data_IF_603859386261
#
_entry.id   IF_603859386261
#
_cell.length_a   1.000
_cell.length_b   1.000
_cell.length_c   1.000
_cell.angle_alpha   90.00
_cell.angle_beta   90.00
_cell.angle_gamma   90.00
#
_symmetry.space_group_name_H-M   'P 1'
#
loop_
_entity.id
_entity.type
_entity.pdbx_description
1 polymer ?
#
# COMPACT_ATOMS: atom_id res chain seq x y z
N UNK A 1 65.63 39.60 -12.56
CA UNK A 1 64.79 38.15 -12.89
C UNK A 1 63.31 38.19 -11.92
N UNK A 2 61.98 38.89 -11.85
CA UNK A 2 60.87 38.80 -11.76
C UNK A 2 60.04 37.38 -11.65
N UNK A 3 59.90 36.63 -10.71
CA UNK A 3 59.43 35.20 -10.63
C UNK A 3 58.25 35.64 -10.28
N UNK A 4 57.21 35.11 -11.34
CA UNK A 4 55.72 35.66 -11.30
C UNK A 4 55.07 34.07 -10.68
N UNK A 5 54.41 34.35 -8.86
CA UNK A 5 54.15 33.12 -8.71
C UNK A 5 52.33 33.12 -9.20
N UNK A 6 51.71 31.93 -10.14
CA UNK A 6 50.83 31.59 -10.22
C UNK A 6 50.14 31.13 -9.06
N UNK A 7 48.93 31.81 -8.29
CA UNK A 7 48.26 31.14 -7.16
C UNK A 7 46.67 30.48 -7.82
N UNK A 8 47.31 29.35 -7.74
CA UNK A 8 45.82 28.70 -8.35
C UNK A 8 44.96 28.45 -7.44
N UNK A 9 43.19 29.45 -7.71
CA UNK A 9 42.28 29.11 -7.02
C UNK A 9 41.73 27.93 -7.32
N UNK A 10 41.68 27.05 -6.61
CA UNK A 10 40.91 25.62 -6.49
C UNK A 10 39.02 25.82 -5.98
N UNK A 11 38.39 26.45 -6.40
CA UNK A 11 37.07 26.54 -6.24
C UNK A 11 36.23 25.13 -6.37
N UNK A 12 36.14 24.96 -4.89
CA UNK A 12 35.27 23.36 -4.78
C UNK A 12 34.10 23.98 -4.19
N UNK A 13 33.34 23.24 -5.67
CA UNK A 13 31.57 23.59 -6.02
C UNK A 13 31.44 22.82 -4.69
N UNK A 14 29.79 23.26 -3.99
CA UNK A 14 29.35 22.69 -3.15
C UNK A 14 28.72 21.32 -3.57
N UNK A 15 29.24 20.57 -3.09
CA UNK A 15 27.88 19.12 -3.49
C UNK A 15 27.21 19.23 -3.01
N UNK A 16 25.75 19.48 -3.73
CA UNK A 16 23.76 19.64 -3.11
C UNK A 16 23.87 17.92 -2.45
N UNK A 17 24.64 17.16 -1.86
CA UNK A 17 23.44 16.29 -1.47
C UNK A 17 21.95 16.40 -1.16
N UNK A 18 21.20 16.01 -2.79
CA UNK A 18 19.62 16.20 -2.89
C UNK A 18 19.41 15.27 -1.84
N UNK A 19 18.72 15.76 -0.82
CA UNK A 19 18.22 14.73 0.33
C UNK A 19 17.19 14.02 -0.22
N UNK A 20 17.34 12.63 0.14
CA UNK A 20 16.24 11.41 0.31
C UNK A 20 14.76 11.99 0.18
N UNK A 21 13.98 11.67 -0.98
CA UNK A 21 12.55 11.89 -1.09
C UNK A 21 12.00 10.84 -0.72
N UNK A 22 11.86 10.56 0.71
CA UNK A 22 11.41 9.41 0.97
C UNK A 22 9.44 9.27 0.52
N UNK A 23 8.88 10.41 0.30
CA UNK A 23 7.34 10.73 -0.38
C UNK A 23 7.37 10.05 -1.76
N UNK A 24 8.51 10.36 -2.54
CA UNK A 24 8.54 9.93 -3.92
C UNK A 24 8.82 8.65 -3.94
N UNK A 25 9.42 7.84 -2.87
CA UNK A 25 10.07 6.90 -2.74
C UNK A 25 8.94 5.95 -2.39
N UNK A 26 8.12 6.10 -1.33
CA UNK A 26 6.64 5.81 -1.08
C UNK A 26 5.49 5.58 -2.41
N UNK A 27 5.86 6.80 -2.95
CA UNK A 27 4.91 6.30 -4.39
C UNK A 27 5.40 5.80 -6.13
N UNK A 28 6.96 5.42 -5.24
CA UNK A 28 7.19 4.02 -6.58
C UNK A 28 6.58 2.56 -5.59
N UNK A 29 6.85 2.88 -4.54
CA UNK A 29 6.57 1.13 -3.76
C UNK A 29 4.88 1.56 -4.00
N UNK A 30 4.02 2.22 -4.20
CA UNK A 30 2.65 2.27 -4.08
C UNK A 30 1.95 1.73 -5.78
N UNK A 31 3.46 2.45 -6.55
CA UNK A 31 2.82 2.39 -8.40
C UNK A 31 3.60 1.03 -8.77
N UNK A 32 4.67 0.22 -8.19
CA UNK A 32 4.79 -0.99 -8.43
C UNK A 32 4.12 -2.17 -7.59
N UNK A 33 3.46 -1.81 -6.73
CA UNK A 33 2.90 -3.37 -5.94
C UNK A 33 1.50 -3.08 -6.52
N UNK A 34 1.03 -1.77 -7.08
CA UNK A 34 -0.58 -1.75 -7.31
C UNK A 34 -0.81 -1.51 -8.59
N UNK A 35 -0.61 -1.93 -10.15
CA UNK A 35 -1.02 -1.83 -11.41
C UNK A 35 -2.51 -0.89 -11.20
N UNK A 36 -2.53 -0.20 -11.95
CA UNK A 36 -3.61 1.11 -12.16
C UNK A 36 -4.78 0.28 -12.62
N UNK A 37 -5.24 -0.54 -13.29
CA UNK A 37 -5.65 -1.74 -12.99
C UNK A 37 -5.73 -3.29 -13.22
N UNK A 38 -6.60 -4.30 -12.80
CA UNK A 38 -6.00 -5.45 -12.58
C UNK A 38 -7.33 -5.89 -12.39
N UNK A 39 -7.14 -7.18 -12.81
CA UNK A 39 -7.89 -8.38 -12.28
C UNK A 39 -7.40 -9.90 -11.38
N UNK A 40 -7.12 -10.30 -10.44
CA UNK A 40 -6.65 -10.89 -9.73
C UNK A 40 -7.28 -11.79 -8.93
N UNK A 41 -6.98 -13.28 -8.75
CA UNK A 41 -7.23 -14.09 -7.43
C UNK A 41 -6.07 -14.50 -6.10
N UNK A 42 -7.12 -13.94 -5.11
CA UNK A 42 -6.02 -13.85 -4.02
C UNK A 42 -6.37 -14.61 -3.19
N UNK A 43 -5.15 -15.74 -2.47
CA UNK A 43 -6.02 -16.27 -1.48
C UNK A 43 -4.89 -15.46 0.01
N UNK A 44 -5.95 -15.40 0.92
CA UNK A 44 -5.87 -14.53 2.48
C UNK A 44 -5.73 -15.83 3.73
N UNK A 45 -4.55 -15.80 3.87
CA UNK A 45 -4.13 -17.43 5.47
C UNK A 45 -3.98 -16.60 6.31
N UNK A 46 -5.25 -16.47 7.38
CA UNK A 46 -4.82 -16.09 8.85
C UNK A 46 -4.70 -17.30 9.92
N UNK A 47 -3.73 -17.04 10.51
CA UNK A 47 -3.60 -17.98 11.29
C UNK A 47 -3.15 -17.41 12.70
N UNK A 48 -3.74 -17.98 13.61
CA UNK A 48 -4.32 -17.74 15.32
C UNK A 48 -2.62 -18.26 15.79
N UNK A 49 -2.68 -17.48 16.84
CA UNK A 49 -1.44 -17.81 17.56
C UNK A 49 -1.59 -19.21 18.44
N UNK A 50 -3.02 -19.87 18.51
CA UNK A 50 -3.25 -21.00 19.11
C UNK A 50 -3.27 -22.26 17.83
N UNK A 51 -2.81 -22.18 17.01
CA UNK A 51 -2.36 -22.72 15.58
C UNK A 51 -3.62 -22.92 14.42
N UNK A 52 -4.87 -22.12 14.66
CA UNK A 52 -5.86 -22.11 14.05
C UNK A 52 -5.76 -21.25 12.73
N UNK A 53 -6.32 -21.99 11.77
CA UNK A 53 -5.71 -21.33 10.47
C UNK A 53 -7.51 -21.00 9.61
N UNK A 54 -7.54 -20.19 8.70
CA UNK A 54 -8.63 -19.84 8.35
C UNK A 54 -7.81 -19.15 6.59
N UNK A 55 -8.87 -19.84 6.29
CA UNK A 55 -8.55 -19.19 4.55
C UNK A 55 -9.01 -19.26 3.66
N UNK A 56 -9.22 -17.55 3.02
CA UNK A 56 -9.83 -16.75 2.26
C UNK A 56 -9.74 -16.98 0.65
N UNK A 57 -10.61 -17.11 -0.50
CA UNK A 57 -10.21 -17.06 -1.92
C UNK A 57 -11.26 -15.83 -2.30
N UNK A 58 -10.30 -14.32 -2.90
CA UNK A 58 -10.86 -13.68 -3.08
C UNK A 58 -10.65 -13.17 -4.76
N UNK A 59 -11.94 -13.17 -5.85
CA UNK A 59 -11.59 -12.15 -6.83
C UNK A 59 -11.70 -10.95 -6.58
N UNK A 60 -10.76 -10.09 -7.27
CA UNK A 60 -10.66 -8.86 -6.94
C UNK A 60 -10.72 -8.25 -8.31
N UNK A 61 -10.69 -7.14 -8.51
CA UNK A 61 -10.82 -6.35 -9.81
C UNK A 61 -10.41 -4.37 -9.35
N UNK A 62 -9.80 -3.90 -10.02
CA UNK A 62 -9.31 -2.79 -9.75
C UNK A 62 -9.75 -1.86 -11.14
N UNK A 63 -9.89 -0.23 -10.89
CA UNK A 63 -9.97 0.35 -12.24
C UNK A 63 -9.22 1.43 -11.64
N UNK A 64 -8.30 2.43 -12.29
CA UNK A 64 -7.89 3.29 -12.06
C UNK A 64 -7.02 3.34 -10.44
N UNK A 65 -6.90 3.97 -9.25
CA UNK A 65 -6.42 4.72 -8.28
C UNK A 65 -7.48 4.38 -7.17
N UNK A 66 -8.50 4.46 -7.29
CA UNK A 66 -9.80 4.36 -6.83
C UNK A 66 -10.71 3.46 -6.57
N UNK A 67 -10.79 2.44 -7.26
CA UNK A 67 -12.16 1.75 -7.61
C UNK A 67 -11.62 0.59 -7.55
N UNK A 68 -12.02 -0.32 -6.42
CA UNK A 68 -11.87 -1.61 -6.23
C UNK A 68 -12.90 -2.45 -6.06
N UNK A 69 -13.33 -3.38 -6.31
CA UNK A 69 -14.12 -4.14 -5.80
C UNK A 69 -13.40 -5.55 -5.39
N UNK A 70 -13.91 -6.68 -4.52
CA UNK A 70 -13.54 -8.09 -3.91
C UNK A 70 -14.60 -8.42 -3.84
N UNK A 71 -14.67 -9.55 -4.34
CA UNK A 71 -15.68 -11.30 -3.68
C UNK A 71 -15.22 -11.79 -3.47
N UNK A 72 -15.67 -12.49 -2.73
CA UNK A 72 -15.55 -13.77 -1.62
C UNK A 72 -15.82 -14.81 -2.38
N UNK A 73 -15.06 -15.69 -2.84
CA UNK A 73 -15.73 -17.41 -3.64
C UNK A 73 -15.10 -18.35 -2.37
N UNK A 74 -14.22 -18.23 -1.65
CA UNK A 74 -14.87 -18.85 -0.24
C UNK A 74 -14.09 -18.44 0.94
N UNK A 75 -14.38 -19.22 2.13
CA UNK A 75 -14.92 -20.58 2.08
C UNK A 75 -16.34 -20.34 2.06
N UNK A 76 -17.33 -21.37 2.09
CA UNK A 76 -18.60 -21.30 1.86
C UNK A 76 -19.41 -20.44 2.87
N UNK A 77 -19.02 -20.24 4.13
CA UNK A 77 -19.72 -19.07 5.19
C UNK A 77 -19.70 -17.73 4.55
N UNK A 78 -18.43 -17.38 3.80
CA UNK A 78 -18.38 -16.09 3.09
C UNK A 78 -18.54 -16.13 1.85
N UNK A 79 -19.08 -16.92 0.96
CA UNK A 79 -19.10 -16.73 -0.39
C UNK A 79 -20.21 -16.07 -0.77
N UNK A 80 -19.93 -15.04 -1.86
CA UNK A 80 -20.55 -14.38 -2.48
C UNK A 80 -20.73 -12.96 -1.58
N UNK A 81 -20.02 -13.00 -0.51
CA UNK A 81 -20.28 -11.61 0.48
C UNK A 81 -19.14 -10.86 -0.93
N UNK A 82 -19.25 -9.35 -0.76
CA UNK A 82 -18.49 -8.93 -1.74
C UNK A 82 -18.35 -7.27 -0.90
N UNK A 83 -16.80 -6.50 -1.11
CA UNK A 83 -16.87 -5.14 -0.97
C UNK A 83 -16.62 -4.34 -2.14
N UNK A 84 -16.47 -2.99 -1.81
CA UNK A 84 -16.50 -1.79 -2.99
C UNK A 84 -15.36 -1.01 -2.26
N UNK A 85 -14.62 -0.59 -2.78
CA UNK A 85 -14.14 1.08 -2.60
C UNK A 85 -14.40 1.76 -4.29
N UNK A 86 -14.49 3.08 -3.84
CA UNK A 86 -14.76 4.60 -4.35
C UNK A 86 -14.00 5.67 -3.69
N UNK A 87 -13.11 6.20 -4.74
CA UNK A 87 -12.32 6.83 -3.37
C UNK A 87 -12.25 6.14 -2.03
N UNK A 88 -12.49 7.70 -1.36
CA UNK A 88 -12.38 7.17 0.39
C UNK A 88 -14.03 6.31 0.82
N UNK A 89 -15.00 5.74 -0.20
CA UNK A 89 -15.81 5.18 0.08
C UNK A 89 -15.92 4.15 0.15
N UNK A 90 -16.26 3.46 1.48
CA UNK A 90 -16.17 1.83 1.19
C UNK A 90 -17.72 1.17 1.45
N UNK A 91 -17.84 -0.10 0.86
CA UNK A 91 -19.66 -0.51 0.92
C UNK A 91 -18.66 -2.00 1.25
N UNK A 92 -19.92 -2.88 2.17
CA UNK A 92 -19.88 -4.14 2.55
C UNK A 92 -21.45 -4.78 1.81
N UNK A 93 -21.38 -5.52 1.07
CA UNK A 93 -22.72 -6.49 0.66
C UNK A 93 -22.60 -7.72 1.27
N UNK A 94 -23.18 -7.70 1.88
CA UNK A 94 -23.54 -9.46 2.51
C UNK A 94 -24.81 -10.32 1.57
N UNK A 95 -25.02 -11.51 1.10
CA UNK A 95 -25.83 -11.85 0.70
C UNK A 95 -26.67 -12.03 1.95
N UNK A 96 -28.43 -12.09 1.50
CA UNK A 96 -29.62 -11.89 1.98
C UNK A 96 -29.44 -10.75 2.87
N UNK A 97 -28.35 -9.91 3.14
CA UNK A 97 -28.77 -8.41 4.14
C UNK A 97 -30.12 -7.52 3.05
N UNK A 98 -29.05 -7.83 2.10
CA UNK A 98 -30.39 -6.74 1.25
C UNK A 98 -29.94 -5.61 0.46
N UNK A 99 -29.10 -4.57 1.63
CA UNK A 99 -28.36 -3.79 1.81
C UNK A 99 -27.62 -3.67 1.41
N UNK A 100 -26.42 -2.55 0.99
CA UNK A 100 -25.02 -2.55 1.35
C UNK A 100 -24.72 -1.46 2.43
N UNK A 101 -24.06 -2.10 3.27
CA UNK A 101 -22.98 -1.69 4.86
C UNK A 101 -22.28 -0.70 4.10
N UNK A 102 -22.25 0.48 4.67
CA UNK A 102 -20.85 1.18 4.96
C UNK A 102 -19.98 0.80 5.59
N UNK A 103 -18.48 0.83 5.38
CA UNK A 103 -17.80 0.17 6.40
C UNK A 103 -16.38 1.29 5.98
N UNK A 104 -15.12 1.25 7.52
CA UNK A 104 -14.04 2.26 6.78
C UNK A 104 -13.16 0.86 7.00
N UNK A 105 -11.56 1.45 6.53
CA UNK A 105 -10.53 1.00 6.07
C UNK A 105 -10.07 0.31 7.07
N UNK A 106 -10.39 0.70 8.56
CA UNK A 106 -9.83 0.16 9.70
C UNK A 106 -10.46 -1.43 10.19
N UNK A 107 -11.66 -1.39 9.84
CA UNK A 107 -13.37 -2.53 10.09
C UNK A 107 -12.28 -3.61 9.69
N UNK A 108 -12.06 -4.72 10.47
CA UNK A 108 -11.44 -6.30 10.15
C UNK A 108 -12.79 -6.84 9.86
N UNK A 109 -11.97 -7.41 8.39
CA UNK A 109 -12.87 -8.33 7.68
C UNK A 109 -13.02 -9.47 8.81
N UNK A 110 -14.32 -9.86 8.26
CA UNK A 110 -14.44 -11.30 8.78
C UNK A 110 -14.10 -11.57 10.46
N UNK A 111 -13.79 -10.72 11.65
CA UNK A 111 -13.42 -10.78 12.69
C UNK A 111 -11.69 -11.66 12.59
N UNK A 112 -10.85 -11.20 11.61
CA UNK A 112 -9.43 -11.67 11.54
C UNK A 112 -8.07 -10.51 11.81
N UNK A 113 -7.20 -11.01 11.48
CA UNK A 113 -6.18 -9.70 11.36
C UNK A 113 -6.38 -9.07 10.14
N UNK A 114 -6.88 -9.42 9.04
CA UNK A 114 -7.28 -8.41 7.78
C UNK A 114 -7.74 -7.07 8.37
N UNK A 115 -8.06 -5.92 7.80
CA UNK A 115 -8.81 -4.75 7.83
C UNK A 115 -9.30 -4.82 6.05
N UNK A 116 -10.26 -3.81 5.49
CA UNK A 116 -10.56 -3.37 4.86
C UNK A 116 -9.83 -3.22 3.86
N UNK A 117 -8.46 -1.97 4.62
CA UNK A 117 -7.33 -1.67 3.37
C UNK A 117 -6.96 -2.53 3.00
N UNK A 118 -6.60 -3.80 3.47
CA UNK A 118 -5.60 -5.33 2.83
C UNK A 118 -5.83 -5.76 1.86
N UNK A 119 -7.40 -5.59 1.98
CA UNK A 119 -8.58 -6.17 1.15
C UNK A 119 -8.70 -5.71 -0.62
N UNK A 120 -8.85 -3.98 -0.23
CA UNK A 120 -9.25 -3.10 -0.87
C UNK A 120 -8.11 -2.47 -1.61
N UNK A 121 -6.56 -2.35 -0.81
CA UNK A 121 -5.34 -2.45 -1.36
C UNK A 121 -5.95 -0.45 -1.62
N UNK A 122 -5.91 -0.01 -0.31
CA UNK A 122 -5.67 1.78 0.08
C UNK A 122 -3.80 1.78 -0.20
N UNK A 123 -3.65 2.44 -1.31
CA UNK A 123 -2.34 3.52 -1.38
C UNK A 123 -1.69 3.58 -0.29
N UNK A 124 -0.27 3.36 -0.06
CA UNK A 124 0.15 3.64 1.04
C UNK A 124 0.75 4.91 1.80
N UNK A 125 0.77 5.72 0.18
CA UNK A 125 0.81 7.65 0.56
C UNK A 125 -0.38 7.92 1.01
N UNK A 126 -1.40 7.40 0.88
CA UNK A 126 -2.78 8.06 1.52
C UNK A 126 -3.37 7.68 2.70
N UNK A 127 -2.42 6.77 3.67
CA UNK A 127 -2.88 6.50 4.85
C UNK A 127 -1.59 6.52 6.08
N UNK A 128 -0.42 6.82 4.98
CA UNK A 128 0.79 7.64 5.91
C UNK A 128 2.17 8.18 5.24
N UNK A 129 2.45 8.87 6.61
CA UNK A 129 3.60 10.36 6.48
C UNK A 129 4.93 9.32 6.47
N UNK A 130 6.08 9.98 5.46
CA UNK A 130 7.00 9.16 5.68
C UNK A 130 7.70 10.39 6.80
N UNK A 131 8.21 9.80 7.79
CA UNK A 131 9.14 10.36 8.81
C UNK A 131 10.41 10.50 8.42
N UNK A 132 11.32 9.22 8.32
CA UNK A 132 12.83 9.11 7.85
C UNK A 132 12.53 8.45 6.39
N UNK A 133 13.87 8.94 5.91
CA UNK A 133 13.95 7.97 4.84
C UNK A 133 15.60 7.69 4.99
N UNK A 134 16.14 6.85 4.78
CA UNK A 134 17.59 6.31 4.96
C UNK A 134 18.16 5.25 3.96
N UNK A 135 19.08 5.47 2.84
CA UNK A 135 19.56 4.31 2.05
C UNK A 135 20.49 3.33 2.99
N UNK A 136 19.94 2.24 2.68
CA UNK A 136 20.46 0.88 3.20
C UNK A 136 21.14 -0.32 2.35
N UNK A 137 22.50 -0.27 1.57
CA UNK A 137 23.18 -0.60 0.47
C UNK A 137 21.90 -0.82 -1.00
N UNK A 138 21.43 -1.84 -1.00
CA UNK A 138 20.67 -1.46 -2.66
C UNK A 138 19.51 -0.96 -2.30
N UNK A 139 19.00 -0.94 -1.14
CA UNK A 139 17.71 -0.90 -0.57
C UNK A 139 17.30 0.43 0.08
N UNK A 140 15.59 0.86 0.08
CA UNK A 140 15.59 2.34 1.42
C UNK A 140 14.87 2.07 2.29
N UNK A 141 15.24 2.32 3.65
CA UNK A 141 13.94 2.29 4.92
C UNK A 141 13.38 3.15 4.98
N UNK A 142 11.89 3.21 4.97
CA UNK A 142 11.34 4.18 5.24
C UNK A 142 10.74 3.64 6.42
N UNK A 143 10.97 5.16 7.17
CA UNK A 143 9.97 4.80 8.68
C UNK A 143 8.59 6.22 8.11
N UNK A 144 7.54 5.10 8.45
CA UNK A 144 5.87 5.33 8.57
C UNK A 144 5.33 5.60 9.69
N UNK A 145 4.28 7.07 9.10
CA UNK A 145 3.55 7.21 10.56
C UNK A 145 2.07 7.46 9.87
#
# INVERSE_FOLDING_TARGET
MIRTLALMILSALPVFASALDGKALLERVDRNLEPESYEMTRKLINEEPNGKRKEFILYSVKKGRDKVAALFLAPASDKGRSTLRQGDNMWLFIPNVGKPVRITSLQSVTGGVFNNADILRVDYTEEYDVTEATESGDSYLLDLK
#
